data_IF_083578110106
#
_entry.id   IF_083578110106
#
_cell.length_a   1.000
_cell.length_b   1.000
_cell.length_c   1.000
_cell.angle_alpha   90.00
_cell.angle_beta   90.00
_cell.angle_gamma   90.00
#
_symmetry.space_group_name_H-M   'P 1'
#
loop_
_entity.id
_entity.type
_entity.pdbx_description
1 polymer ?
#
# COMPACT_ATOMS: atom_id res chain seq x y z
N UNK A 1 -8.12 -0.58 12.19
CA UNK A 1 -8.20 -1.61 11.10
C UNK A 1 -9.42 -2.40 12.05
N UNK A 2 -9.90 -2.83 12.97
CA UNK A 2 -11.41 -3.16 13.14
C UNK A 2 -12.78 -2.51 12.98
N UNK A 3 -12.60 -1.22 12.45
CA UNK A 3 -13.48 -0.55 11.94
C UNK A 3 -13.76 -0.86 10.63
N UNK A 4 -12.53 -0.68 10.09
CA UNK A 4 -12.91 -1.58 8.29
C UNK A 4 -12.91 -2.94 7.84
N UNK A 5 -12.83 -3.65 8.76
CA UNK A 5 -13.83 -4.84 8.78
C UNK A 5 -14.78 -5.20 9.30
N UNK A 6 -15.45 -4.06 10.42
CA UNK A 6 -16.22 -3.83 11.08
C UNK A 6 -17.24 -3.43 9.91
N UNK A 7 -17.04 -2.30 9.21
CA UNK A 7 -17.82 -1.85 8.24
C UNK A 7 -17.99 -3.09 6.55
N UNK A 8 -16.82 -3.22 6.56
CA UNK A 8 -16.80 -4.71 5.73
C UNK A 8 -17.42 -6.18 6.04
N UNK A 9 -18.13 -6.36 7.19
CA UNK A 9 -18.78 -7.14 6.96
C UNK A 9 -20.48 -6.91 7.00
N UNK A 10 -20.58 -5.63 7.52
CA UNK A 10 -21.78 -5.11 7.02
C UNK A 10 -21.90 -5.19 5.62
N UNK A 11 -21.35 -4.57 5.00
CA UNK A 11 -21.35 -4.08 3.63
C UNK A 11 -21.36 -5.51 2.89
N UNK A 12 -20.75 -6.86 3.26
CA UNK A 12 -21.13 -7.98 2.55
C UNK A 12 -22.17 -8.49 1.99
N UNK A 13 -23.69 -8.39 2.87
CA UNK A 13 -24.78 -9.02 2.62
C UNK A 13 -25.30 -7.91 1.57
N UNK A 14 -24.72 -7.03 1.08
CA UNK A 14 -25.27 -6.10 0.12
C UNK A 14 -24.73 -6.35 -1.43
N UNK A 15 -24.91 -5.63 -2.13
CA UNK A 15 -24.47 -5.39 -3.65
C UNK A 15 -23.77 -4.44 -4.13
N UNK A 16 -23.57 -3.19 -3.22
CA UNK A 16 -23.42 -2.02 -3.49
C UNK A 16 -22.30 -2.07 -3.76
N UNK A 17 -21.21 -1.08 -4.50
CA UNK A 17 -20.27 -0.67 -5.01
C UNK A 17 -19.30 -0.44 -3.21
N UNK A 18 -17.74 -0.94 -3.60
CA UNK A 18 -17.09 -0.50 -2.41
C UNK A 18 -16.15 0.05 -3.00
N UNK A 19 -15.35 0.72 -2.47
CA UNK A 19 -13.78 1.44 -2.53
C UNK A 19 -13.32 1.20 -1.35
N UNK A 20 -12.24 0.64 -1.61
CA UNK A 20 -11.38 0.55 -0.76
C UNK A 20 -9.74 1.14 -0.77
N UNK A 21 -9.76 1.97 0.43
CA UNK A 21 -8.36 3.27 -0.27
C UNK A 21 -7.58 3.10 0.82
N UNK A 22 -6.23 2.86 0.97
CA UNK A 22 -5.07 2.94 1.63
C UNK A 22 -3.41 2.08 0.89
N UNK A 23 -2.42 2.71 1.64
CA UNK A 23 -0.99 2.44 1.24
C UNK A 23 -0.60 1.21 0.71
N UNK A 24 -0.06 1.19 0.04
CA UNK A 24 0.46 0.06 -0.79
C UNK A 24 0.84 -1.43 0.28
N UNK A 25 0.81 -2.83 0.14
CA UNK A 25 0.68 -3.69 0.77
C UNK A 25 -0.22 -3.52 1.92
N UNK A 26 -1.00 -2.81 2.26
CA UNK A 26 -1.53 -2.56 3.64
C UNK A 26 -2.97 -3.71 3.54
N UNK A 27 -3.06 -4.14 3.05
CA UNK A 27 -3.78 -5.65 2.66
C UNK A 27 -5.37 -5.19 2.77
N UNK A 28 -5.30 -4.00 1.32
CA UNK A 28 -7.01 -4.30 0.64
C UNK A 28 -7.08 -5.24 0.00
N UNK A 29 -6.46 -5.81 -0.86
CA UNK A 29 -6.67 -7.54 -1.32
C UNK A 29 -7.60 -8.06 -0.30
N UNK A 30 -6.70 -8.65 0.29
CA UNK A 30 -7.64 -9.26 1.21
C UNK A 30 -8.37 -8.68 2.34
N UNK A 31 -8.80 -7.65 2.53
CA UNK A 31 -10.01 -6.39 2.40
C UNK A 31 -11.20 -7.18 1.35
N UNK A 32 -10.90 -7.19 0.56
CA UNK A 32 -11.99 -7.58 -0.74
C UNK A 32 -12.38 -8.82 -0.78
N UNK A 33 -11.58 -9.74 -0.68
CA UNK A 33 -11.68 -11.33 -0.46
C UNK A 33 -12.34 -11.55 0.47
N UNK A 34 -12.01 -10.41 1.58
CA UNK A 34 -12.94 -11.08 2.88
C UNK A 34 -14.41 -10.59 2.65
N UNK A 35 -14.48 -9.81 1.93
CA UNK A 35 -16.25 -8.99 1.81
C UNK A 35 -16.67 -10.34 0.43
N UNK A 36 -16.59 -10.90 -0.30
CA UNK A 36 -16.26 -11.19 -1.37
C UNK A 36 -17.06 -12.84 -0.31
N UNK A 37 -16.11 -13.27 0.54
CA UNK A 37 -16.07 -14.87 1.19
C UNK A 37 -17.39 -14.28 2.29
N UNK A 38 -17.34 -13.28 2.76
CA UNK A 38 -18.87 -13.10 3.56
C UNK A 38 -20.25 -13.04 2.99
N UNK A 39 -19.98 -13.00 1.66
CA UNK A 39 -21.35 -12.01 0.58
C UNK A 39 -22.00 -13.59 0.41
N UNK A 40 -23.25 -13.27 -0.19
CA UNK A 40 -23.96 -14.02 -1.21
C UNK A 40 -23.49 -14.52 -2.27
N UNK A 41 -22.53 -14.31 -2.74
CA UNK A 41 -21.73 -14.69 -3.89
C UNK A 41 -20.35 -15.47 -3.84
N UNK A 42 -20.13 -15.66 -2.23
CA UNK A 42 -19.07 -16.40 -1.63
C UNK A 42 -18.47 -17.81 -2.48
N UNK A 43 -19.65 -18.23 -2.96
CA UNK A 43 -19.60 -19.35 -3.72
C UNK A 43 -19.42 -19.22 -5.42
N UNK A 44 -19.28 -18.18 -5.27
CA UNK A 44 -19.21 -17.81 -7.08
C UNK A 44 -17.86 -17.03 -7.67
N UNK A 45 -17.17 -16.82 -8.47
CA UNK A 45 -16.16 -16.56 -9.11
C UNK A 45 -15.48 -15.00 -8.70
N UNK A 46 -14.98 -15.09 -8.03
CA UNK A 46 -13.88 -13.94 -7.75
C UNK A 46 -12.76 -13.20 -8.34
N UNK A 47 -13.27 -12.67 -9.38
CA UNK A 47 -12.28 -12.06 -10.63
C UNK A 47 -11.74 -10.99 -10.03
N UNK A 48 -9.99 -10.80 -9.90
CA UNK A 48 -9.05 -9.64 -9.77
C UNK A 48 -8.29 -9.50 -11.22
N UNK A 49 -8.78 -8.14 -11.17
CA UNK A 49 -7.89 -7.07 -11.96
C UNK A 49 -6.47 -6.46 -11.87
N UNK A 50 -5.92 -6.22 -12.07
CA UNK A 50 -5.22 -5.51 -11.83
C UNK A 50 -4.57 -4.43 -12.92
N UNK A 51 -5.39 -2.99 -12.88
CA UNK A 51 -5.12 -1.66 -13.74
C UNK A 51 -3.87 -1.12 -14.15
N UNK A 52 -3.31 -1.90 -13.52
CA UNK A 52 -1.72 -1.12 -13.59
C UNK A 52 -0.48 -1.85 -14.15
N UNK A 53 -1.24 -3.30 -14.85
CA UNK A 53 -0.35 -4.00 -15.58
C UNK A 53 0.06 -4.03 -17.02
N UNK A 54 -1.51 -3.75 -17.53
CA UNK A 54 -1.36 -3.43 -18.98
C UNK A 54 -1.65 -2.04 -19.45
N UNK A 55 -0.79 -2.14 -20.69
CA UNK A 55 -1.45 -1.15 -21.31
C UNK A 55 -2.41 -0.90 -21.53
N UNK A 56 -3.06 0.35 -21.67
CA UNK A 56 -4.79 0.85 -22.18
C UNK A 56 -5.32 -0.13 -22.71
N UNK A 57 -5.07 -0.22 -23.54
CA UNK A 57 -6.06 -1.21 -25.04
C UNK A 57 -6.47 -2.57 -24.61
N UNK A 58 -4.92 -2.81 -24.09
CA UNK A 58 -5.02 -4.84 -23.54
C UNK A 58 -5.74 -4.56 -22.66
N UNK A 59 -5.67 -3.80 -21.33
CA UNK A 59 -6.18 -3.86 -20.28
C UNK A 59 -7.44 -3.36 -20.66
N UNK A 60 -8.49 -2.75 -21.52
CA UNK A 60 -9.75 -2.54 -22.28
C UNK A 60 -10.57 -3.84 -22.92
N UNK A 61 -9.36 -4.40 -23.68
CA UNK A 61 -9.24 -5.69 -24.12
C UNK A 61 -9.95 -6.92 -22.72
N UNK A 62 -8.56 -6.88 -21.82
CA UNK A 62 -9.02 -7.85 -20.78
C UNK A 62 -10.38 -7.75 -20.18
N UNK A 63 -10.69 -6.49 -20.00
CA UNK A 63 -11.98 -6.23 -18.83
C UNK A 63 -13.39 -6.52 -19.81
N UNK A 64 -13.83 -6.15 -21.04
CA UNK A 64 -14.57 -5.96 -21.55
C UNK A 64 -14.43 -7.38 -22.15
N UNK A 65 -13.45 -7.77 -23.45
CA UNK A 65 -13.33 -8.83 -24.19
C UNK A 65 -13.30 -8.27 -25.44
N UNK A 66 -12.85 -9.37 -26.63
CA UNK A 66 -13.46 -9.06 -27.75
C UNK A 66 -13.80 -9.99 -28.69
N UNK A 67 -14.34 -8.95 -30.11
CA UNK A 67 -14.91 -9.54 -31.08
C UNK A 67 -13.69 -10.11 -32.18
N UNK A 68 -13.60 -11.09 -32.82
CA UNK A 68 -12.79 -11.07 -33.89
C UNK A 68 -12.11 -9.72 -35.07
N UNK A 69 -11.01 -9.63 -35.27
CA UNK A 69 -11.03 -8.38 -35.93
C UNK A 69 -10.87 -6.99 -35.25
N UNK A 70 -11.19 -6.95 -33.85
CA UNK A 70 -11.37 -5.58 -33.48
C UNK A 70 -10.79 -4.94 -33.11
N UNK A 71 -8.90 -5.42 -33.09
CA UNK A 71 -7.71 -4.65 -33.43
C UNK A 71 -6.47 -5.66 -34.30
N UNK A 72 -5.62 -5.10 -34.71
CA UNK A 72 -4.19 -5.84 -35.11
C UNK A 72 -3.57 -6.84 -34.19
N UNK A 73 -4.01 -8.38 -34.82
CA UNK A 73 -3.93 -9.66 -34.03
C UNK A 73 -4.57 -10.23 -32.91
N UNK A 74 -6.33 -9.82 -33.18
CA UNK A 74 -7.33 -9.77 -32.84
C UNK A 74 -8.25 -11.32 -33.74
N UNK A 75 -6.93 -12.12 -33.45
CA UNK A 75 -7.53 -13.60 -34.79
C UNK A 75 -8.80 -14.20 -34.69
N UNK A 76 -8.79 -14.10 -32.87
CA UNK A 76 -9.95 -14.91 -32.53
C UNK A 76 -10.77 -14.51 -31.45
N UNK A 77 -12.16 -14.35 -31.52
CA UNK A 77 -12.77 -13.63 -30.40
C UNK A 77 -12.40 -14.45 -28.91
N UNK A 78 -12.05 -13.47 -27.59
CA UNK A 78 -12.10 -13.99 -26.62
C UNK A 78 -12.98 -13.21 -25.13
N UNK A 79 -13.60 -13.87 -24.73
CA UNK A 79 -14.46 -13.51 -23.39
C UNK A 79 -13.46 -12.38 -22.49
N UNK A 80 -13.89 -11.19 -21.77
CA UNK A 80 -13.50 -10.28 -20.69
C UNK A 80 -13.57 -10.64 -19.31
N UNK A 81 -12.83 -10.30 -18.40
CA UNK A 81 -13.02 -10.76 -17.11
C UNK A 81 -13.83 -10.02 -16.79
N UNK A 82 -15.22 -9.05 -17.41
CA UNK A 82 -16.20 -9.20 -16.63
C UNK A 82 -17.66 -10.38 -16.74
N UNK A 83 -17.48 -11.05 -18.14
CA UNK A 83 -17.84 -12.31 -18.55
C UNK A 83 -17.93 -13.35 -18.00
N UNK A 84 -16.16 -13.60 -17.36
CA UNK A 84 -15.28 -14.46 -16.21
C UNK A 84 -16.11 -14.37 -14.81
N UNK A 85 -16.99 -13.28 -14.66
CA UNK A 85 -17.03 -12.69 -13.02
C UNK A 85 -18.59 -12.83 -13.15
N UNK A 86 -19.21 -13.35 -13.88
CA UNK A 86 -20.82 -13.54 -13.87
C UNK A 86 -21.02 -14.40 -12.53
N UNK A 87 -22.17 -13.82 -12.00
CA UNK A 87 -22.95 -13.90 -10.99
C UNK A 87 -21.70 -14.05 -9.60
N UNK A 88 -20.69 -13.54 -9.96
CA UNK A 88 -19.40 -13.22 -8.64
C UNK A 88 -19.33 -11.94 -8.36
N UNK A 89 -17.99 -11.46 -8.02
CA UNK A 89 -17.28 -10.18 -7.94
C UNK A 89 -16.71 -10.19 -8.55
N UNK A 90 -15.83 -8.55 -9.21
CA UNK A 90 -14.72 -8.16 -9.83
C UNK A 90 -14.19 -7.13 -8.55
N UNK A 91 -12.88 -7.75 -8.92
CA UNK A 91 -11.86 -6.09 -7.77
C UNK A 91 -11.12 -5.62 -9.10
N UNK A 92 -11.38 -4.56 -9.03
CA UNK A 92 -10.30 -3.90 -9.85
C UNK A 92 -9.28 -3.05 -8.84
N UNK A 93 -8.03 -3.48 -8.90
CA UNK A 93 -7.02 -3.32 -8.43
C UNK A 93 -6.14 -2.13 -8.92
N UNK A 94 -5.75 -0.80 -8.00
CA UNK A 94 -5.59 -0.07 -8.82
C UNK A 94 -5.97 0.99 -9.79
N UNK A 95 -7.37 1.21 -9.11
CA UNK A 95 -8.28 1.52 -10.44
C UNK A 95 -8.21 2.96 -10.93
N UNK A 96 -7.53 3.76 -10.39
CA UNK A 96 -6.74 5.03 -10.18
C UNK A 96 -5.95 5.31 -11.94
N UNK A 97 -5.41 3.66 -12.36
CA UNK A 97 -4.79 3.50 -13.60
C UNK A 97 -5.33 3.60 -14.66
N UNK A 98 -6.56 3.24 -14.67
CA UNK A 98 -7.94 3.22 -15.96
C UNK A 98 -7.40 4.22 -17.13
N UNK A 99 -7.07 3.94 -17.95
CA UNK A 99 -7.01 5.50 -19.20
C UNK A 99 -8.64 5.86 -19.31
N UNK A 100 -8.67 7.10 -19.77
CA UNK A 100 -9.66 7.61 -19.69
C UNK A 100 -10.90 7.17 -20.49
N UNK A 101 -10.50 6.30 -21.64
CA UNK A 101 -11.49 5.76 -22.44
C UNK A 101 -11.83 4.24 -21.94
N UNK A 102 -11.35 3.35 -20.92
CA UNK A 102 -11.76 2.36 -19.94
C UNK A 102 -12.09 2.87 -19.02
N UNK A 103 -12.65 4.52 -18.22
CA UNK A 103 -13.07 4.97 -17.08
C UNK A 103 -14.54 5.19 -17.88
N UNK A 104 -14.93 5.83 -19.29
CA UNK A 104 -15.95 6.15 -19.93
C UNK A 104 -16.80 4.57 -19.87
N UNK A 105 -15.92 4.03 -20.47
CA UNK A 105 -17.02 2.88 -20.52
C UNK A 105 -17.65 2.08 -19.86
N UNK A 106 -16.47 1.70 -18.32
CA UNK A 106 -16.69 1.50 -17.08
C UNK A 106 -17.91 1.52 -16.46
N UNK A 107 -17.72 3.36 -16.26
CA UNK A 107 -18.89 4.24 -15.57
C UNK A 107 -20.22 3.65 -16.70
N UNK A 108 -20.54 3.13 -17.58
CA UNK A 108 -21.85 2.94 -18.34
C UNK A 108 -21.87 1.58 -17.71
N UNK A 109 -20.60 0.83 -17.73
CA UNK A 109 -20.99 -0.28 -16.75
C UNK A 109 -22.02 -0.68 -15.74
N UNK A 110 -20.97 0.20 -14.78
CA UNK A 110 -21.98 0.54 -13.55
C UNK A 110 -23.16 0.74 -13.79
N UNK A 111 -23.75 1.81 -14.58
CA UNK A 111 -25.12 2.47 -14.54
C UNK A 111 -25.75 1.66 -14.79
N UNK A 112 -25.60 0.97 -16.00
CA UNK A 112 -26.48 0.36 -17.11
C UNK A 112 -26.61 -1.13 -16.81
N UNK A 113 -25.25 -1.87 -15.86
CA UNK A 113 -25.44 -2.95 -15.96
C UNK A 113 -25.24 -4.01 -17.34
N UNK A 114 -24.87 -3.26 -18.27
CA UNK A 114 -24.16 -3.92 -19.33
C UNK A 114 -23.18 -3.39 -20.27
N UNK A 115 -22.39 -3.93 -20.97
CA UNK A 115 -21.13 -3.72 -21.46
C UNK A 115 -20.88 -4.33 -23.12
N UNK A 116 -19.97 -4.37 -23.99
CA UNK A 116 -20.13 -4.64 -25.09
C UNK A 116 -18.88 -5.31 -25.43
N UNK A 117 -18.02 -6.55 -25.73
CA UNK A 117 -17.15 -6.51 -26.13
C UNK A 117 -15.99 -5.84 -27.31
N UNK A 118 -14.99 -5.67 -27.41
CA UNK A 118 -14.10 -4.25 -28.29
C UNK A 118 -14.87 -4.64 -30.03
N UNK A 119 -15.26 -4.05 -30.71
CA UNK A 119 -15.23 -4.42 -32.11
C UNK A 119 -16.89 -4.95 -31.71
N UNK A 120 -17.48 -5.53 -30.76
CA UNK A 120 -18.63 -5.95 -30.48
C UNK A 120 -19.81 -5.00 -31.00
N UNK A 121 -21.33 -5.88 -31.42
CA UNK A 121 -22.29 -5.29 -31.00
C UNK A 121 -23.26 -5.44 -30.32
N UNK A 122 -22.87 -7.03 -29.47
CA UNK A 122 -23.87 -7.38 -28.57
C UNK A 122 -24.03 -7.28 -27.14
N UNK A 123 -24.93 -6.74 -26.59
CA UNK A 123 -25.24 -5.96 -25.23
C UNK A 123 -24.65 -7.58 -24.21
N UNK A 124 -24.18 -7.42 -23.28
CA UNK A 124 -24.02 -8.34 -22.33
C UNK A 124 -24.25 -7.85 -21.09
N UNK A 125 -25.26 -8.62 -20.46
CA UNK A 125 -25.40 -8.34 -18.96
C UNK A 125 -24.85 -8.62 -17.72
N UNK A 126 -24.01 -7.44 -17.21
CA UNK A 126 -23.25 -7.74 -15.88
C UNK A 126 -24.53 -8.09 -14.54
N UNK A 127 -24.36 -9.40 -14.30
CA UNK A 127 -24.37 -9.87 -13.14
C UNK A 127 -23.23 -10.18 -12.15
N UNK A 128 -22.58 -8.97 -11.80
CA UNK A 128 -21.41 -9.18 -10.61
C UNK A 128 -21.53 -8.18 -9.84
N UNK A 129 -20.53 -8.02 -8.66
CA UNK A 129 -20.57 -6.78 -7.91
C UNK A 129 -19.13 -6.27 -7.92
N UNK A 130 -19.23 -5.04 -7.79
CA UNK A 130 -17.65 -4.30 -7.90
C UNK A 130 -17.22 -4.01 -6.40
N UNK A 131 -15.80 -4.21 -7.07
CA UNK A 131 -14.72 -3.99 -5.28
C UNK A 131 -13.42 -3.20 -6.30
N UNK A 132 -13.33 -2.06 -5.87
CA UNK A 132 -12.36 -1.01 -6.40
C UNK A 132 -11.29 -0.87 -5.52
N UNK A 133 -10.21 -1.01 -5.81
CA UNK A 133 -8.95 -0.55 -5.15
C UNK A 133 -8.00 0.46 -5.42
N UNK A 134 -7.24 1.36 -4.71
CA UNK A 134 -6.40 1.66 -4.81
C UNK A 134 -5.53 2.35 -3.82
N UNK A 135 -4.11 2.89 -4.11
CA UNK A 135 -3.61 3.46 -2.87
C UNK A 135 -3.91 5.22 -3.48
N UNK A 136 -3.90 5.71 -4.34
CA UNK A 136 -3.84 6.58 -4.68
C UNK A 136 -5.72 7.59 -4.74
N UNK A 137 -5.08 9.07 -4.10
CA UNK A 137 -6.54 9.83 -3.40
C UNK A 137 -7.64 10.37 -5.21
N UNK A 138 -8.40 9.52 -4.92
CA UNK A 138 -9.13 9.91 -6.05
C UNK A 138 -9.87 11.10 -6.10
N UNK A 139 -9.92 12.06 -5.18
CA UNK A 139 -10.40 13.02 -5.08
C UNK A 139 -9.29 14.03 -5.58
N UNK A 140 -8.06 14.15 -5.30
CA UNK A 140 -6.84 14.50 -5.91
C UNK A 140 -6.90 14.03 -7.28
N UNK A 141 -6.84 12.66 -8.00
CA UNK A 141 -6.82 12.63 -9.14
C UNK A 141 -8.16 13.13 -10.07
N UNK A 142 -9.09 13.19 -9.53
CA UNK A 142 -10.29 13.91 -10.54
C UNK A 142 -9.87 15.89 -10.47
N UNK A 143 -8.97 16.38 -9.60
CA UNK A 143 -8.80 17.85 -9.37
C UNK A 143 -7.62 17.76 -10.61
N UNK A 144 -6.96 17.23 -10.58
CA UNK A 144 -5.88 16.64 -11.49
C UNK A 144 -6.64 16.44 -12.94
N UNK A 145 -7.51 16.33 -13.44
CA UNK A 145 -7.97 15.99 -14.74
C UNK A 145 -7.57 14.59 -15.34
N UNK A 146 -7.44 13.45 -14.28
CA UNK A 146 -6.71 11.97 -14.22
C UNK A 146 -7.36 11.23 -13.96
N UNK A 147 -8.70 11.46 -13.28
CA UNK A 147 -10.10 10.55 -13.13
C UNK A 147 -10.82 11.47 -13.13
N UNK A 148 -12.54 10.66 -13.89
CA UNK A 148 -13.66 10.92 -14.02
C UNK A 148 -14.42 11.50 -12.75
N UNK A 149 -14.89 12.26 -12.79
CA UNK A 149 -15.76 13.07 -11.07
C UNK A 149 -17.20 12.23 -11.41
N UNK A 150 -17.51 11.85 -12.73
CA UNK A 150 -18.75 11.37 -12.02
C UNK A 150 -18.61 9.70 -12.14
N UNK A 151 -17.55 8.97 -12.39
CA UNK A 151 -17.18 7.65 -12.03
C UNK A 151 -16.64 7.63 -10.56
N UNK A 152 -15.62 8.39 -10.32
CA UNK A 152 -15.69 8.41 -8.86
C UNK A 152 -16.61 8.51 -7.98
N UNK A 153 -18.17 9.21 -8.04
CA UNK A 153 -18.92 9.40 -7.35
C UNK A 153 -19.60 7.78 -7.76
N UNK A 154 -19.40 7.09 -8.83
CA UNK A 154 -20.29 6.05 -8.65
C UNK A 154 -19.62 4.57 -8.17
N UNK A 155 -18.46 4.58 -7.84
CA UNK A 155 -17.63 3.72 -6.68
C UNK A 155 -17.48 4.42 -5.67
N UNK A 156 -17.82 5.01 -5.03
CA UNK A 156 -17.57 6.02 -4.00
C UNK A 156 -18.16 5.52 -2.98
N UNK A 157 -19.72 4.55 -3.35
CA UNK A 157 -21.41 4.44 -2.68
C UNK A 157 -20.14 3.78 -1.05
N UNK A 158 -19.63 3.14 -0.94
CA UNK A 158 -19.61 2.32 0.44
C UNK A 158 -17.46 2.99 0.36
N UNK A 159 -17.06 3.86 1.40
CA UNK A 159 -15.75 3.76 1.31
C UNK A 159 -15.02 3.18 2.72
N UNK A 160 -13.97 2.04 2.31
CA UNK A 160 -13.65 2.01 3.44
C UNK A 160 -11.88 1.89 3.45
N UNK A 161 -11.52 2.42 4.38
CA UNK A 161 -9.65 3.10 4.20
C UNK A 161 -9.40 2.00 5.02
N UNK A 162 -8.14 1.50 4.84
CA UNK A 162 -7.40 0.53 5.20
C UNK A 162 -6.27 1.00 5.58
N UNK A 163 -6.18 1.56 7.06
CA UNK A 163 -4.70 2.22 7.94
C UNK A 163 -3.29 1.53 7.60
N UNK A 164 -2.37 2.54 7.35
CA UNK A 164 -1.19 1.68 7.16
C UNK A 164 -0.80 1.20 8.37
N UNK A 165 0.29 -0.04 8.75
CA UNK A 165 0.69 -0.85 10.02
C UNK A 165 1.14 0.20 11.00
N UNK A 166 1.84 1.50 10.62
CA UNK A 166 2.01 1.69 11.62
C UNK A 166 1.09 2.37 12.27
N UNK A 167 -0.22 2.43 12.01
CA UNK A 167 -1.94 3.30 12.14
C UNK A 167 -2.01 1.97 13.61
N UNK A 168 -1.36 1.07 13.70
CA UNK A 168 -2.50 -0.45 13.81
C UNK A 168 -1.37 -1.63 14.72
N UNK A 169 -0.23 -0.77 14.95
CA UNK A 169 0.86 -1.52 16.02
C UNK A 169 0.63 -2.71 16.87
N UNK A 170 -0.72 -2.48 17.25
CA UNK A 170 -1.38 -3.31 18.07
C UNK A 170 -1.47 -4.78 17.48
N UNK A 171 -1.81 -4.76 15.95
CA UNK A 171 -1.50 -5.73 15.19
C UNK A 171 -0.61 -6.57 14.79
N UNK A 172 0.77 -5.73 15.13
CA UNK A 172 2.60 -6.45 14.62
C UNK A 172 2.31 -7.81 15.02
N UNK A 173 2.15 -7.95 16.67
CA UNK A 173 2.48 -9.19 17.50
C UNK A 173 1.77 -10.10 16.48
N UNK A 174 0.07 -10.33 16.06
CA UNK A 174 -0.69 -11.27 15.87
C UNK A 174 -0.01 -11.16 14.08
N UNK A 175 0.66 -10.63 13.59
CA UNK A 175 1.06 -10.52 12.19
C UNK A 175 2.06 -11.36 11.82
N UNK A 176 3.12 -11.02 12.90
CA UNK A 176 4.69 -11.61 12.70
C UNK A 176 4.24 -12.82 13.39
N UNK A 177 3.83 -13.36 14.38
CA UNK A 177 3.29 -14.66 14.89
C UNK A 177 3.02 -15.43 13.43
N UNK A 178 1.59 -14.85 12.79
CA UNK A 178 0.95 -15.88 11.32
C UNK A 178 2.23 -15.82 10.75
N UNK A 179 2.96 -14.84 10.29
CA UNK A 179 4.09 -14.91 9.21
C UNK A 179 5.32 -15.87 9.35
N UNK A 180 5.50 -15.80 10.62
CA UNK A 180 6.56 -16.94 11.23
C UNK A 180 5.81 -18.22 11.37
N UNK A 181 4.36 -18.47 11.44
CA UNK A 181 4.13 -19.89 11.57
C UNK A 181 3.99 -20.37 10.04
N UNK A 182 3.64 -19.56 9.11
CA UNK A 182 3.19 -19.23 7.74
C UNK A 182 4.92 -19.94 6.79
N UNK A 183 5.74 -19.23 6.37
CA UNK A 183 6.86 -19.56 6.42
C UNK A 183 7.48 -20.19 6.77
N UNK A 184 7.40 -20.40 8.08
CA UNK A 184 8.13 -21.84 8.89
C UNK A 184 7.53 -22.78 7.90
N UNK A 185 6.51 -23.11 8.07
CA UNK A 185 5.78 -24.40 7.36
C UNK A 185 5.97 -24.45 5.95
N UNK A 186 5.88 -22.99 4.81
CA UNK A 186 6.33 -23.55 3.43
C UNK A 186 8.00 -23.74 3.72
N UNK A 187 8.89 -23.25 4.20
CA UNK A 187 10.36 -23.81 3.84
C UNK A 187 10.60 -24.94 5.16
N UNK A 188 9.85 -25.64 5.40
CA UNK A 188 10.17 -26.79 6.08
C UNK A 188 11.06 -26.39 7.34
N UNK A 189 10.42 -25.04 8.01
CA UNK A 189 12.00 -24.65 9.30
C UNK A 189 10.69 -24.83 10.52
N UNK A 190 11.70 -25.47 11.60
CA UNK A 190 11.18 -25.80 13.09
C UNK A 190 11.39 -24.25 13.61
N UNK A 191 10.91 -23.00 13.37
CA UNK A 191 11.26 -21.79 14.42
C UNK A 191 10.43 -21.96 15.79
N UNK A 192 10.87 -21.71 17.04
CA UNK A 192 9.95 -21.84 18.27
C UNK A 192 9.22 -20.09 17.90
N UNK A 193 9.37 -19.06 17.62
CA UNK A 193 9.35 -17.80 17.62
C UNK A 193 10.07 -16.67 17.52
N UNK A 194 9.96 -15.54 18.11
CA UNK A 194 11.24 -14.47 17.69
C UNK A 194 11.21 -14.13 19.38
N UNK A 195 12.97 -14.07 19.31
CA UNK A 195 13.11 -13.29 20.48
C UNK A 195 12.77 -12.19 21.01
N UNK A 196 12.55 -11.68 22.49
CA UNK A 196 11.70 -10.29 23.29
C UNK A 196 12.90 -9.37 22.15
N UNK A 197 14.38 -9.41 22.32
CA UNK A 197 14.95 -8.19 21.61
C UNK A 197 14.63 -7.88 20.45
N UNK A 198 14.24 -8.54 19.51
CA UNK A 198 13.89 -9.13 17.76
C UNK A 198 12.81 -8.53 17.89
N UNK A 199 11.60 -9.16 18.63
CA UNK A 199 10.48 -8.59 18.81
C UNK A 199 10.17 -7.37 18.78
N UNK A 200 10.86 -6.75 19.85
CA UNK A 200 10.91 -4.97 20.23
C UNK A 200 11.46 -4.08 18.92
N UNK A 201 12.51 -4.43 17.90
CA UNK A 201 12.78 -3.63 16.94
C UNK A 201 11.84 -4.17 16.18
N UNK A 202 11.43 -4.82 15.71
CA UNK A 202 10.03 -5.60 14.78
C UNK A 202 9.04 -3.93 15.26
N UNK A 203 8.61 -4.08 16.01
CA UNK A 203 7.41 -3.26 16.63
C UNK A 203 7.99 -1.97 16.58
N UNK A 204 8.97 -0.81 16.24
CA UNK A 204 9.49 -0.22 16.81
C UNK A 204 9.83 0.40 15.20
N UNK A 205 9.49 -0.54 14.18
CA UNK A 205 9.39 -0.16 12.73
C UNK A 205 8.37 0.22 11.96
N UNK A 206 8.21 1.51 11.19
CA UNK A 206 7.00 2.03 10.84
C UNK A 206 6.35 0.91 9.56
N UNK A 207 7.23 0.21 9.14
CA UNK A 207 7.00 -0.53 7.53
C UNK A 207 6.25 0.20 6.41
N UNK A 208 7.15 1.08 5.48
CA UNK A 208 6.67 1.69 4.74
C UNK A 208 6.27 0.86 3.32
N UNK A 209 6.28 -0.18 3.39
CA UNK A 209 5.66 -1.06 2.40
C UNK A 209 4.36 -2.07 3.24
N UNK A 210 3.82 -1.57 4.61
CA UNK A 210 2.85 -2.01 5.61
C UNK A 210 3.38 -3.51 5.30
N UNK A 211 2.54 -4.72 5.41
CA UNK A 211 2.00 -5.86 5.50
C UNK A 211 2.84 -6.93 4.72
N UNK A 212 3.23 -6.40 3.82
CA UNK A 212 3.49 -7.06 2.49
C UNK A 212 5.61 -6.81 2.53
N UNK A 213 5.96 -5.61 3.08
CA UNK A 213 7.14 -5.69 3.62
C UNK A 213 6.89 -6.74 4.79
N UNK A 214 6.41 -6.12 6.05
CA UNK A 214 6.66 -6.97 7.03
C UNK A 214 6.79 -8.76 6.40
N UNK A 215 5.85 -9.25 5.90
CA UNK A 215 5.94 -10.47 5.58
C UNK A 215 7.68 -11.11 4.27
N UNK A 216 7.96 -10.32 4.02
CA UNK A 216 9.29 -10.22 3.17
C UNK A 216 10.56 -10.33 3.88
N UNK A 217 10.15 -9.33 5.39
CA UNK A 217 11.33 -8.77 6.55
C UNK A 217 11.35 -10.58 6.63
N UNK A 218 10.25 -11.04 7.26
CA UNK A 218 10.07 -12.18 8.36
C UNK A 218 10.20 -13.35 7.52
N UNK A 219 9.90 -13.62 5.98
CA UNK A 219 10.05 -14.55 5.28
C UNK A 219 11.67 -14.68 5.11
N UNK A 220 12.32 -13.94 4.86
CA UNK A 220 13.74 -14.44 4.88
C UNK A 220 14.33 -14.36 6.45
N UNK A 221 14.20 -13.56 7.74
CA UNK A 221 14.22 -14.11 8.49
C UNK A 221 14.18 -15.37 8.70
N UNK A 222 13.10 -16.29 8.79
CA UNK A 222 12.82 -17.77 8.62
C UNK A 222 13.98 -18.40 8.05
N UNK A 223 14.38 -18.04 6.82
CA UNK A 223 15.19 -18.49 5.92
C UNK A 223 16.60 -18.69 6.70
N UNK A 224 17.49 -17.20 6.62
CA UNK A 224 18.40 -17.20 7.42
C UNK A 224 18.87 -17.31 9.18
N UNK A 225 17.63 -17.42 9.79
CA UNK A 225 18.14 -17.99 11.25
C UNK A 225 18.78 -18.74 11.25
N UNK A 226 19.71 -18.41 12.18
CA UNK A 226 20.77 -19.74 12.81
C UNK A 226 20.25 -20.71 13.60
N UNK A 227 19.24 -20.44 14.21
CA UNK A 227 18.99 -21.10 15.40
C UNK A 227 17.56 -21.12 15.62
N UNK A 228 16.94 -22.00 16.92
CA UNK A 228 15.66 -22.27 16.67
C UNK A 228 14.68 -21.03 17.08
N UNK A 229 15.31 -20.28 16.89
CA UNK A 229 14.20 -18.67 17.08
C UNK A 229 15.59 -17.53 16.37
N UNK A 230 13.96 -16.72 16.02
CA UNK A 230 14.72 -15.63 15.26
C UNK A 230 15.63 -14.45 16.32
N UNK A 231 16.78 -14.36 15.83
CA UNK A 231 17.71 -13.00 16.98
C UNK A 231 17.64 -11.83 16.56
N UNK A 232 18.03 -10.92 17.53
CA UNK A 232 18.22 -9.46 17.25
C UNK A 232 19.49 -9.62 15.86
N UNK A 233 20.56 -10.50 15.68
CA UNK A 233 21.75 -10.56 14.91
C UNK A 233 21.14 -10.93 14.06
N UNK A 234 19.93 -11.39 13.19
CA UNK A 234 19.43 -11.80 12.46
C UNK A 234 18.85 -11.03 11.46
N UNK A 235 18.54 -9.69 12.48
CA UNK A 235 17.54 -8.48 11.53
C UNK A 235 18.59 -7.50 10.22
N UNK A 236 17.99 -7.49 9.71
CA UNK A 236 18.58 -6.33 8.86
C UNK A 236 19.31 -5.32 9.16
N UNK A 237 20.27 -5.20 9.25
CA UNK A 237 21.52 -3.55 9.50
C UNK A 237 20.03 -2.48 9.21
N UNK A 238 20.05 -2.41 8.15
CA UNK A 238 18.84 -0.91 7.55
C UNK A 238 17.68 -0.91 8.56
N UNK A 239 17.02 -2.03 8.86
CA UNK A 239 15.56 -1.99 10.50
C UNK A 239 16.33 -1.36 11.31
N UNK A 240 17.57 -1.94 12.16
CA UNK A 240 18.12 -1.17 13.35
C UNK A 240 18.73 -0.23 13.07
N UNK A 241 19.14 0.24 12.12
CA UNK A 241 19.75 1.48 11.95
C UNK A 241 18.54 2.60 11.99
N UNK A 242 17.51 2.04 10.87
CA UNK A 242 16.26 3.36 10.72
C UNK A 242 15.54 3.19 12.45
N UNK A 243 15.32 2.04 13.15
CA UNK A 243 14.89 2.09 14.56
C UNK A 243 15.21 3.02 15.02
N UNK A 244 16.85 3.29 15.26
CA UNK A 244 18.00 3.79 16.54
C UNK A 244 17.64 5.74 15.98
N UNK A 245 17.50 5.49 14.35
CA UNK A 245 17.87 7.28 14.53
C UNK A 245 16.60 7.51 14.34
N UNK A 246 15.46 6.76 14.42
CA UNK A 246 14.01 7.30 14.12
C UNK A 246 13.93 7.77 16.75
N UNK A 247 14.61 6.53 16.92
CA UNK A 247 14.14 6.81 18.65
C UNK A 247 15.31 8.37 18.59
N UNK A 248 16.32 8.38 18.37
CA UNK A 248 17.27 9.65 18.40
C UNK A 248 16.31 11.21 17.92
N UNK A 249 15.31 10.92 16.73
CA UNK A 249 14.65 11.97 16.62
C UNK A 249 13.48 12.15 17.63
N UNK A 250 12.87 11.21 17.84
CA UNK A 250 11.81 11.51 19.03
C UNK A 250 12.15 11.82 20.51
N UNK A 251 13.70 11.84 20.39
CA UNK A 251 13.91 11.87 22.18
C UNK A 251 13.89 13.66 22.41
N UNK A 252 12.77 14.17 22.99
CA UNK A 252 13.16 15.57 23.44
C UNK A 252 14.22 16.07 23.11
N UNK A 253 15.05 17.03 22.31
CA UNK A 253 16.41 17.03 22.71
C UNK A 253 16.07 18.98 23.69
N UNK A 254 17.11 19.01 24.55
CA UNK A 254 16.85 20.37 25.14
C UNK A 254 17.85 21.43 23.93
N UNK A 255 17.65 22.15 24.55
CA UNK A 255 17.85 23.85 23.40
C UNK A 255 18.92 23.94 22.94
N UNK A 256 19.84 23.25 23.87
CA UNK A 256 21.36 23.49 24.10
C UNK A 256 21.83 22.38 23.21
N UNK A 257 21.03 20.93 23.07
CA UNK A 257 21.76 20.24 21.92
C UNK A 257 20.96 20.22 20.75
N UNK A 258 20.25 20.50 20.33
CA UNK A 258 19.87 21.63 19.27
C UNK A 258 20.57 22.47 18.51
N UNK A 259 20.84 23.54 19.42
CA UNK A 259 21.88 24.66 19.34
C UNK A 259 23.49 23.45 18.67
N UNK A 260 23.46 23.10 19.09
CA UNK A 260 24.72 22.10 18.88
C UNK A 260 24.86 21.44 17.82
N UNK A 261 23.48 20.30 17.62
CA UNK A 261 23.52 20.09 16.57
C UNK A 261 22.74 21.17 14.86
N UNK A 262 22.96 21.83 15.24
CA UNK A 262 22.45 22.84 13.84
C UNK A 262 23.71 23.86 13.96
N UNK A 263 24.67 23.88 14.89
CA UNK A 263 25.84 24.53 14.53
C UNK A 263 26.91 23.43 13.68
N UNK A 264 26.85 22.23 14.22
CA UNK A 264 27.51 21.26 13.35
C UNK A 264 26.84 21.11 12.16
N UNK A 265 25.63 20.97 11.99
CA UNK A 265 25.38 20.80 10.42
C UNK A 265 25.65 22.23 9.66
N UNK A 266 25.63 23.73 9.91
CA UNK A 266 26.25 24.65 9.14
C UNK A 266 27.95 24.58 9.04
N UNK A 267 28.42 23.94 9.92
CA UNK A 267 29.68 24.30 9.91
C UNK A 267 30.55 22.70 8.60
N UNK A 268 29.36 21.88 9.17
CA UNK A 268 29.93 20.78 7.50
C UNK A 268 29.07 21.56 6.37
N UNK A 269 28.45 22.24 6.19
CA UNK A 269 27.79 22.91 4.71
C UNK A 269 28.86 23.71 4.00
N UNK A 270 29.63 24.55 5.20
CA UNK A 270 30.20 25.78 5.13
C UNK A 270 31.79 25.33 4.89
N UNK A 271 32.09 23.42 4.86
CA UNK A 271 33.75 23.07 4.83
C UNK A 271 34.12 23.73 6.03
N UNK A 272 34.16 24.06 7.12
CA UNK A 272 34.53 24.11 8.52
C UNK A 272 34.80 26.36 8.41
N UNK A 273 34.04 27.08 7.22
CA UNK A 273 34.71 28.35 7.40
C UNK A 273 33.54 29.06 8.29
N UNK A 274 34.26 29.35 9.24
CA UNK A 274 33.22 29.84 10.51
C UNK A 274 32.60 31.66 10.54
N UNK A 275 33.12 31.78 9.33
CA UNK A 275 32.65 33.43 8.94
C UNK A 275 31.21 32.96 8.45
N UNK A 276 31.26 32.33 7.02
CA UNK A 276 30.27 31.73 6.18
C UNK A 276 28.81 31.62 7.47
N UNK A 277 29.86 30.44 8.49
CA UNK A 277 28.73 29.68 9.05
C UNK A 277 28.19 30.97 10.54
N UNK A 278 28.92 31.80 11.28
CA UNK A 278 28.05 32.81 11.67
C UNK A 278 27.46 33.75 11.45
N UNK A 279 27.57 34.22 9.71
CA UNK A 279 26.68 34.66 8.78
C UNK A 279 25.28 34.29 8.84
N UNK A 280 25.19 33.09 8.46
CA UNK A 280 23.86 32.16 8.30
C UNK A 280 23.34 31.60 9.58
N UNK A 281 24.41 31.54 10.48
CA UNK A 281 23.76 31.49 12.22
C UNK A 281 23.09 32.93 12.70
N UNK A 282 23.26 33.78 11.92
CA UNK A 282 22.77 35.01 12.76
C UNK A 282 23.48 35.44 13.86
N UNK A 283 24.59 35.08 14.18
CA UNK A 283 26.11 35.21 15.38
C UNK A 283 26.65 35.66 15.11
N UNK A 284 27.33 36.69 16.27
CA UNK A 284 28.51 37.21 15.94
C UNK A 284 29.42 35.61 16.36
N UNK A 285 31.02 36.06 15.49
CA UNK A 285 32.18 35.11 15.25
C UNK A 285 32.57 34.63 16.70
N UNK A 286 32.92 35.83 17.79
CA UNK A 286 32.80 35.15 18.44
C UNK A 286 32.03 34.65 19.73
N UNK A 287 30.78 34.85 19.32
CA UNK A 287 29.85 33.61 19.56
C UNK A 287 30.05 32.19 19.43
N UNK A 288 29.74 32.19 17.63
CA UNK A 288 30.35 30.97 17.87
C UNK A 288 31.94 30.18 17.74
N UNK A 289 32.58 30.76 18.01
CA UNK A 289 33.83 30.44 18.67
C UNK A 289 33.42 30.11 20.37
N UNK A 290 32.64 30.56 21.00
CA UNK A 290 32.54 30.30 22.77
C UNK A 290 31.48 28.71 22.40
N UNK A 291 30.58 28.80 21.55
CA UNK A 291 30.22 27.92 21.21
C UNK A 291 30.14 26.35 20.66
N UNK A 292 31.20 26.93 19.74
CA UNK A 292 32.17 25.40 18.99
C UNK A 292 33.04 25.27 20.30
N UNK A 293 33.35 26.06 21.33
CA UNK A 293 34.43 25.46 22.19
C UNK A 293 33.39 24.60 23.54
N UNK A 294 32.14 25.13 23.66
CA UNK A 294 31.61 24.93 24.90
C UNK A 294 30.85 23.44 24.30
N UNK A 295 30.59 23.29 23.29
CA UNK A 295 29.92 21.81 22.33
C UNK A 295 30.82 21.20 22.39
N UNK A 296 31.98 21.18 22.32
CA UNK A 296 33.05 20.40 21.33
C UNK A 296 32.96 20.08 19.71
N UNK A 297 32.64 21.41 19.21
CA UNK A 297 32.95 20.69 17.75
C UNK A 297 33.62 21.21 17.34
N UNK A 298 34.37 20.23 16.61
CA UNK A 298 35.91 20.62 15.99
C UNK A 298 36.09 19.85 14.77
#
# INVERSE_FOLDING_TARGET
MREAVGLAERVSSTDANVLITGESGAGKDVLASFIHWKSRRATQPLVKIDCATLPGELLEAELFGYERGAFTGASEAKPGRFEAAQKGTVVLDEIAHLPTGAQAKLLRVIETREFERLGGRNTIKLDARLIALTNVDLGQAVKAGRFREDLFYRLDVIHIRVPPLRERKEDLSKLIKHFVKHYSAKHGRKLNGVSAPALALLQAYDYPGNARELGNIIERLVIVAAGKSIDERDLPLGLSAAVKARRLKEKPRTLAEMEASYIAEVLARTNGNKTECARILGISRKNLYEKIARYELG
#
